data_IF_046263848122
#
_entry.id   IF_046263848122
#
_cell.length_a   1.000
_cell.length_b   1.000
_cell.length_c   1.000
_cell.angle_alpha   90.00
_cell.angle_beta   90.00
_cell.angle_gamma   90.00
#
_symmetry.space_group_name_H-M   'P 1'
#
loop_
_entity.id
_entity.type
_entity.pdbx_description
1 polymer ?
#
# COMPACT_ATOMS: atom_id res chain seq x y z
N UNK A 1 -3.04 31.90 -26.41
CA UNK A 1 -3.94 32.43 -24.89
C UNK A 1 -4.08 30.93 -25.14
N UNK A 2 -3.26 29.96 -24.02
CA UNK A 2 -3.26 28.60 -23.48
C UNK A 2 -4.12 27.95 -22.97
N UNK A 3 -4.93 27.07 -23.27
CA UNK A 3 -5.91 26.69 -23.15
C UNK A 3 -5.50 25.48 -21.64
N UNK A 4 -5.67 25.86 -20.75
CA UNK A 4 -5.67 24.99 -19.53
C UNK A 4 -6.51 23.91 -19.61
N UNK A 5 -6.23 22.47 -20.24
CA UNK A 5 -6.97 21.47 -19.64
C UNK A 5 -6.63 21.02 -18.36
N UNK A 6 -7.82 21.49 -17.34
CA UNK A 6 -8.40 21.13 -16.38
C UNK A 6 -9.05 19.85 -16.64
N UNK A 7 -7.78 18.60 -16.09
CA UNK A 7 -7.97 17.33 -16.08
C UNK A 7 -8.50 17.53 -15.25
N UNK A 8 -9.90 16.91 -15.08
CA UNK A 8 -10.55 16.46 -13.76
C UNK A 8 -10.07 15.08 -13.61
N UNK A 9 -8.84 15.65 -12.84
CA UNK A 9 -8.19 13.90 -12.21
C UNK A 9 -9.11 13.35 -11.20
N UNK A 10 -10.56 12.18 -11.42
CA UNK A 10 -11.33 11.60 -10.94
C UNK A 10 -10.15 11.20 -9.91
N UNK A 11 -10.90 11.86 -8.41
CA UNK A 11 -10.26 11.63 -7.31
C UNK A 11 -10.82 10.22 -6.79
N UNK A 12 -10.63 9.38 -7.86
CA UNK A 12 -10.18 7.66 -6.86
C UNK A 12 -9.40 7.71 -5.61
N UNK A 13 -9.73 7.64 -4.69
CA UNK A 13 -8.93 7.64 -3.62
C UNK A 13 -7.76 6.89 -3.11
N UNK A 14 -6.58 7.90 -3.49
CA UNK A 14 -5.19 7.28 -3.47
C UNK A 14 -4.66 7.31 -2.01
N UNK A 15 -3.56 6.26 -2.25
CA UNK A 15 -2.89 6.04 -0.64
C UNK A 15 -2.18 7.34 -0.35
N UNK A 16 -1.70 8.02 -1.25
CA UNK A 16 -1.40 9.49 -1.47
C UNK A 16 -2.78 10.94 -0.74
N UNK A 17 -3.82 10.43 -1.13
CA UNK A 17 -4.83 11.31 -0.11
C UNK A 17 -5.39 10.79 1.05
N UNK A 18 -5.11 10.09 1.77
CA UNK A 18 -4.71 9.32 2.82
C UNK A 18 -3.67 9.72 3.79
N UNK A 19 -2.43 9.84 3.19
CA UNK A 19 -0.91 9.83 3.72
C UNK A 19 -0.73 11.18 3.66
N UNK A 20 -0.84 11.75 2.69
CA UNK A 20 -0.67 13.33 2.23
C UNK A 20 0.96 12.95 1.24
N UNK A 21 0.72 14.22 0.03
CA UNK A 21 1.68 14.56 -0.80
C UNK A 21 2.73 14.33 -0.55
N UNK A 22 3.33 14.88 0.68
CA UNK A 22 5.37 14.77 1.81
C UNK A 22 5.08 13.56 1.91
N UNK A 23 4.82 12.79 2.38
CA UNK A 23 4.59 11.16 2.92
C UNK A 23 4.82 10.41 2.17
N UNK A 24 3.63 10.21 1.03
CA UNK A 24 3.69 9.31 -0.36
C UNK A 24 4.73 9.49 -0.87
N UNK A 25 5.08 10.59 -1.33
CA UNK A 25 6.80 11.26 -2.19
C UNK A 25 7.84 10.88 -1.56
N UNK A 26 8.01 10.45 -0.06
CA UNK A 26 9.11 9.71 0.70
C UNK A 26 8.85 8.46 0.05
N UNK A 27 8.00 7.77 0.52
CA UNK A 27 7.66 6.38 0.30
C UNK A 27 8.09 5.73 -1.21
N UNK A 28 7.67 6.48 -2.14
CA UNK A 28 7.86 6.34 -3.44
C UNK A 28 9.66 6.53 -3.28
N UNK A 29 10.14 7.57 -2.81
CA UNK A 29 11.55 7.46 -3.24
C UNK A 29 12.54 6.53 -2.56
N UNK A 30 12.15 6.23 -1.19
CA UNK A 30 12.80 4.93 -0.55
C UNK A 30 12.54 3.82 -0.84
N UNK A 31 11.35 3.07 -1.55
CA UNK A 31 11.10 2.24 -2.18
C UNK A 31 11.64 2.32 -3.70
N UNK A 32 11.62 3.20 -4.21
CA UNK A 32 12.79 3.46 -5.48
C UNK A 32 14.60 2.99 -5.69
N UNK A 33 14.50 3.48 -4.39
CA UNK A 33 16.08 2.85 -3.62
C UNK A 33 16.49 1.74 -3.17
N UNK A 34 15.49 1.75 -2.18
CA UNK A 34 15.66 0.28 -1.34
C UNK A 34 15.45 -1.21 -2.27
N UNK A 35 14.44 -1.50 -2.74
CA UNK A 35 13.75 -1.97 -3.49
C UNK A 35 14.74 -3.08 -4.64
N UNK A 36 15.79 -2.34 -5.42
CA UNK A 36 16.43 -2.99 -6.25
C UNK A 36 17.35 -3.93 -5.81
N UNK A 37 17.90 -3.33 -4.66
CA UNK A 37 19.14 -4.15 -4.06
C UNK A 37 18.08 -5.07 -2.64
N UNK A 38 17.11 -4.53 -2.50
CA UNK A 38 16.58 -5.24 -1.09
C UNK A 38 15.77 -6.84 -1.18
N UNK A 39 16.21 -7.51 -0.28
CA UNK A 39 15.69 -8.61 -0.11
C UNK A 39 14.20 -8.72 0.26
N UNK A 40 13.17 -9.84 -0.18
CA UNK A 40 12.07 -9.30 0.00
C UNK A 40 10.99 -9.82 1.20
N UNK A 41 12.24 -10.99 1.98
CA UNK A 41 11.69 -10.35 3.55
C UNK A 41 11.85 -9.22 4.62
N UNK A 42 12.75 -8.44 3.84
CA UNK A 42 13.32 -6.89 4.57
C UNK A 42 11.97 -6.05 3.87
N UNK A 43 11.20 -5.78 2.73
CA UNK A 43 10.82 -4.94 2.06
C UNK A 43 8.97 -5.49 2.43
N UNK A 44 8.52 -6.04 2.51
CA UNK A 44 7.48 -7.08 3.14
C UNK A 44 6.94 -6.13 4.10
N UNK A 45 7.66 -6.36 5.13
CA UNK A 45 7.24 -5.77 6.59
C UNK A 45 7.70 -4.21 6.55
N UNK A 46 8.56 -3.81 5.77
CA UNK A 46 8.82 -2.06 5.50
C UNK A 46 7.13 -1.82 4.76
N UNK A 47 6.73 -2.45 3.67
CA UNK A 47 5.35 -1.73 2.91
C UNK A 47 4.52 -1.97 3.63
N UNK A 48 4.19 -2.98 4.86
CA UNK A 48 2.84 -3.65 5.52
C UNK A 48 3.44 -2.25 6.56
N UNK A 49 4.33 -2.18 7.16
CA UNK A 49 4.22 -0.58 7.95
C UNK A 49 3.94 0.61 7.66
N UNK A 50 4.23 0.60 6.03
CA UNK A 50 3.66 1.63 5.20
C UNK A 50 2.02 1.45 5.04
N UNK A 51 1.49 0.54 5.38
CA UNK A 51 0.31 0.26 5.08
C UNK A 51 -0.34 0.00 6.84
N UNK A 52 0.00 0.22 7.40
CA UNK A 52 -0.21 0.07 9.34
C UNK A 52 -0.12 1.65 9.03
N UNK A 53 0.57 2.46 9.01
CA UNK A 53 0.78 4.10 9.55
C UNK A 53 -0.67 4.70 8.65
N UNK A 54 -0.88 4.03 6.72
CA UNK A 54 -1.99 4.33 5.96
C UNK A 54 -3.49 4.54 7.49
N UNK A 55 -3.28 2.85 7.54
CA UNK A 55 -4.61 2.78 8.59
C UNK A 55 -5.04 3.71 9.43
N UNK A 56 -4.04 3.88 10.21
CA UNK A 56 -3.70 4.72 11.39
C UNK A 56 -4.01 6.30 11.24
N UNK A 57 -3.78 6.67 10.04
CA UNK A 57 -4.02 7.78 9.34
C UNK A 57 -5.88 7.76 9.19
N UNK A 58 -6.21 7.03 8.54
CA UNK A 58 -7.63 7.16 8.04
C UNK A 58 -8.18 6.64 8.95
N UNK A 59 -8.39 6.16 10.13
CA UNK A 59 -8.79 6.23 11.50
C UNK A 59 -9.18 7.43 11.59
N UNK A 60 -7.77 8.62 12.38
CA UNK A 60 -7.89 9.36 12.62
C UNK A 60 -8.49 10.53 11.82
N UNK A 61 -8.53 10.76 10.11
CA UNK A 61 -9.34 11.67 9.68
C UNK A 61 -10.60 11.46 9.86
N UNK A 62 -11.37 9.97 9.78
CA UNK A 62 -12.70 9.69 9.42
C UNK A 62 -13.35 9.97 10.68
N UNK A 63 -14.07 11.21 10.61
CA UNK A 63 -15.24 11.83 11.83
C UNK A 63 -16.54 10.95 11.29
N UNK A 64 -16.65 10.02 10.87
CA UNK A 64 -17.76 8.76 10.14
C UNK A 64 -17.22 8.00 9.44
N UNK A 65 -18.07 6.77 9.17
CA UNK A 65 -17.58 5.73 8.41
C UNK A 65 -16.92 6.17 6.99
N UNK A 66 -15.35 5.55 6.46
CA UNK A 66 -14.92 6.05 5.03
C UNK A 66 -15.97 5.64 3.75
N UNK A 67 -16.11 6.65 3.29
CA UNK A 67 -16.46 6.52 1.49
C UNK A 67 -15.89 4.92 1.50
N UNK A 68 -17.20 4.04 0.71
CA UNK A 68 -17.27 2.61 0.54
C UNK A 68 -16.63 2.38 -0.78
N UNK A 69 -15.97 1.39 -1.00
CA UNK A 69 -14.95 1.40 -1.83
C UNK A 69 -13.61 2.48 -1.81
N UNK A 70 -13.64 3.30 -1.09
CA UNK A 70 -12.43 4.36 -0.88
C UNK A 70 -10.82 3.22 -0.28
N UNK A 71 -10.02 3.67 -1.00
CA UNK A 71 -8.70 3.29 0.42
C UNK A 71 -9.16 3.16 1.47
N UNK A 72 -8.99 4.21 2.24
CA UNK A 72 -9.16 4.31 3.71
C UNK A 72 -10.66 3.25 3.92
N UNK A 73 -11.68 2.96 3.15
CA UNK A 73 -12.32 1.81 3.59
C UNK A 73 -12.08 0.72 3.53
N UNK A 74 -10.97 0.70 2.37
CA UNK A 74 -10.36 -0.99 2.16
C UNK A 74 -9.42 -1.27 3.49
N UNK A 75 -8.26 -0.35 3.83
CA UNK A 75 -7.68 -0.69 4.85
C UNK A 75 -8.15 -0.48 6.28
N UNK A 76 -8.81 0.37 6.62
CA UNK A 76 -9.64 -0.52 7.94
C UNK A 76 -10.86 -1.49 7.80
N UNK A 77 -11.44 -1.97 7.00
CA UNK A 77 -12.23 -3.11 6.77
C UNK A 77 -11.09 -4.52 6.75
N UNK A 78 -9.69 -4.31 6.36
CA UNK A 78 -8.65 -5.02 5.88
C UNK A 78 -8.44 -5.79 7.23
N UNK A 79 -8.29 -4.58 8.70
CA UNK A 79 -7.57 -4.83 9.72
C UNK A 79 -8.98 -5.43 10.41
N UNK A 80 -10.07 -5.22 10.41
CA UNK A 80 -11.26 -5.69 11.21
C UNK A 80 -11.69 -7.04 10.83
N UNK A 81 -10.99 -7.09 9.42
CA UNK A 81 -11.97 -8.63 9.16
C UNK A 81 -10.48 -9.34 8.24
N UNK A 82 -9.73 -10.10 9.45
CA UNK A 82 -8.01 -10.84 8.34
C UNK A 82 -8.46 -12.02 7.97
N UNK A 83 -9.61 -12.70 7.67
CA UNK A 83 -10.46 -13.72 7.11
C UNK A 83 -10.71 -13.31 5.73
N UNK A 84 -11.24 -12.38 5.11
CA UNK A 84 -11.93 -11.95 4.06
C UNK A 84 -11.32 -12.11 3.11
N UNK A 85 -11.07 -12.69 1.95
CA UNK A 85 -10.62 -12.69 0.65
C UNK A 85 -10.66 -11.91 -0.57
N UNK A 86 -11.77 -10.76 -0.20
CA UNK A 86 -12.34 -10.12 -0.96
C UNK A 86 -11.57 -8.78 -0.12
N UNK A 87 -10.84 -8.09 0.87
CA UNK A 87 -10.21 -7.46 1.26
C UNK A 87 -8.61 -7.69 0.58
N UNK A 88 -7.98 -8.59 -0.16
CA UNK A 88 -6.80 -8.63 -0.73
C UNK A 88 -6.83 -8.67 -2.03
N UNK A 89 -7.51 -8.72 -2.63
CA UNK A 89 -7.91 -7.69 -3.87
C UNK A 89 -7.34 -6.01 -4.03
N UNK A 90 -8.39 -5.30 -3.05
CA UNK A 90 -7.96 -4.21 -2.96
C UNK A 90 -6.92 -3.52 -2.48
N UNK A 91 -6.31 -4.48 -1.32
CA UNK A 91 -4.72 -3.88 -1.35
C UNK A 91 -3.72 -4.38 -1.72
N UNK A 92 -4.06 -5.49 -2.69
CA UNK A 92 -2.98 -5.64 -3.62
C UNK A 92 -3.06 -4.76 -4.50
N UNK A 93 -4.24 -3.58 -5.20
CA UNK A 93 -4.00 -2.69 -6.39
C UNK A 93 -3.92 -1.26 -5.60
N UNK A 94 -3.65 -1.34 -4.54
CA UNK A 94 -3.17 0.11 -3.46
C UNK A 94 -1.71 0.08 -3.78
N UNK A 95 -1.26 -1.63 -3.12
CA UNK A 95 0.65 -1.49 -3.26
C UNK A 95 1.14 -1.79 -4.55
N UNK A 96 0.39 -2.42 -5.59
CA UNK A 96 0.50 -2.11 -7.10
C UNK A 96 0.94 -0.98 -7.51
N UNK A 97 -0.37 -0.18 -7.76
CA UNK A 97 -0.18 1.59 -7.34
C UNK A 97 1.20 1.79 -6.72
N UNK A 98 1.52 1.86 -5.40
CA UNK A 98 3.11 2.29 -4.73
C UNK A 98 4.16 1.69 -5.67
N UNK A 99 4.03 0.85 -6.05
CA UNK A 99 5.02 0.13 -6.59
C UNK A 99 5.72 0.43 -8.33
N UNK A 100 4.26 0.65 -8.98
CA UNK A 100 4.25 1.52 -10.24
C UNK A 100 4.86 2.44 -9.90
N UNK A 101 4.56 3.72 -9.05
CA UNK A 101 4.88 4.69 -8.66
C UNK A 101 6.42 4.71 -8.44
N UNK A 102 6.73 4.12 -8.00
CA UNK A 102 8.25 3.64 -7.24
C UNK A 102 9.06 2.98 -8.77
N UNK A 103 8.57 2.67 -10.07
CA UNK A 103 9.23 2.13 -10.82
C UNK A 103 9.54 0.77 -10.51
N UNK A 104 8.75 -0.13 -10.00
CA UNK A 104 9.22 -1.27 -9.32
C UNK A 104 8.51 -2.53 -10.14
N UNK A 105 8.85 -3.22 -9.77
CA UNK A 105 8.37 -4.43 -10.44
C UNK A 105 7.82 -5.11 -9.31
N UNK A 106 6.90 -5.36 -9.03
CA UNK A 106 6.42 -6.55 -7.65
C UNK A 106 6.66 -8.10 -7.62
N UNK A 107 6.63 -8.59 -9.11
CA UNK A 107 6.92 -9.82 -9.27
C UNK A 107 8.84 -10.25 -9.01
N UNK A 108 9.35 -10.79 -8.15
CA UNK A 108 10.87 -11.10 -8.42
C UNK A 108 10.74 -12.72 -8.71
N UNK A 109 11.54 -13.37 -9.19
CA UNK A 109 12.37 -15.02 -8.89
C UNK A 109 13.35 -14.62 -7.88
N UNK A 110 13.84 -15.79 -7.16
CA UNK A 110 14.50 -16.29 -6.08
C UNK A 110 15.93 -16.99 -6.90
N UNK A 111 16.50 -17.80 -6.04
CA UNK A 111 18.02 -18.26 -6.85
C UNK A 111 17.87 -19.10 -7.97
N UNK A 112 16.63 -19.94 -7.15
CA UNK A 112 16.15 -21.11 -7.98
C UNK A 112 15.29 -21.03 -8.76
N UNK A 113 14.77 -19.51 -9.57
CA UNK A 113 13.61 -19.47 -10.76
C UNK A 113 12.36 -19.29 -9.85
N UNK A 114 12.27 -19.66 -8.50
CA UNK A 114 10.43 -19.39 -8.28
C UNK A 114 9.95 -17.82 -8.00
N UNK A 115 9.02 -17.95 -8.93
CA UNK A 115 8.41 -16.55 -8.64
C UNK A 115 7.82 -16.53 -7.50
N UNK A 116 7.48 -15.13 -7.14
CA UNK A 116 6.67 -14.66 -5.73
C UNK A 116 6.71 -13.67 -5.76
N UNK A 117 5.68 -13.18 -5.32
CA UNK A 117 4.96 -11.43 -5.53
C UNK A 117 5.50 -10.43 -3.82
N UNK A 118 6.15 -9.56 -4.01
CA UNK A 118 6.13 -8.63 -3.66
C UNK A 118 5.00 -7.92 -2.43
N UNK A 119 4.14 -7.95 -3.31
CA UNK A 119 2.79 -7.27 -2.56
C UNK A 119 2.16 -8.21 -2.28
N UNK A 120 2.04 -9.89 -2.84
CA UNK A 120 1.42 -10.64 -2.04
C UNK A 120 2.27 -10.74 -0.37
N UNK A 121 3.34 -10.82 -0.63
CA UNK A 121 4.19 -10.66 0.82
C UNK A 121 4.02 -9.48 1.98
N UNK A 122 3.88 -8.28 1.00
CA UNK A 122 3.61 -6.90 2.09
C UNK A 122 2.26 -7.41 2.59
N UNK A 123 1.09 -7.76 1.84
CA UNK A 123 -0.10 -7.97 2.48
C UNK A 123 -0.61 -8.70 3.59
N UNK A 124 0.54 -9.97 3.47
CA UNK A 124 0.60 -11.23 4.09
C UNK A 124 1.12 -10.43 5.57
N UNK A 125 2.49 -10.13 5.37
CA UNK A 125 2.79 -8.99 6.47
C UNK A 125 1.65 -7.92 6.98
N UNK A 126 1.11 -7.50 6.41
CA UNK A 126 0.04 -6.21 7.08
C UNK A 126 -0.75 -7.18 8.01
N UNK A 127 -1.43 -8.09 7.33
CA UNK A 127 -2.74 -8.85 8.24
C UNK A 127 -2.05 -9.53 8.89
N UNK A 128 -0.96 -9.89 9.20
CA UNK A 128 -0.25 -10.61 10.08
C UNK A 128 0.06 -9.59 11.15
N UNK A 129 0.20 -8.39 11.32
CA UNK A 129 0.77 -7.13 12.06
C UNK A 129 0.95 -7.45 13.69
N UNK A 130 -0.72 -7.24 13.95
CA UNK A 130 -0.94 -7.74 15.50
C UNK A 130 -0.67 -9.27 15.61
N UNK A 131 -0.68 -10.13 15.18
CA UNK A 131 0.37 -11.44 15.31
C UNK A 131 1.65 -11.64 15.49
N UNK A 132 2.85 -10.22 14.97
CA UNK A 132 3.70 -10.40 15.24
C UNK A 132 4.32 -9.77 16.56
N UNK A 133 5.37 -10.67 16.81
CA UNK A 133 6.22 -10.33 18.31
C UNK A 133 6.76 -9.37 18.76
N UNK A 134 5.96 -8.07 18.78
CA UNK A 134 6.55 -7.07 18.89
C UNK A 134 6.64 -6.39 20.50
N UNK A 135 6.41 -7.24 21.47
CA UNK A 135 6.49 -7.25 22.64
C UNK A 135 7.44 -7.97 23.36
#
# INVERSE_FOLDING_TARGET
MANRKVTSRKQNASLESVVGTVTYGVWVDMLKRLVPAGRTHRLAPIVAGMLQYATERASQRSRGAPREGSVASALLSATEHEDDSAHAGHLAAIVEHLFRDAGVKSIRADRRGERYSLVDAAIEEFLRWDSMPWG
#
